data_IF_902288847818
#
_entry.id   IF_902288847818
#
_cell.length_a   1.000
_cell.length_b   1.000
_cell.length_c   1.000
_cell.angle_alpha   90.00
_cell.angle_beta   90.00
_cell.angle_gamma   90.00
#
_symmetry.space_group_name_H-M   'P 1'
#
loop_
_entity.id
_entity.type
_entity.pdbx_description
1 polymer ?
#
# COMPACT_ATOMS: atom_id res chain seq x y z
N UNK A 1 -12.24 -6.71 -5.68
CA UNK A 1 -13.58 -5.93 -6.77
C UNK A 1 -14.28 -6.43 -6.98
N UNK A 2 -15.37 -7.00 -7.08
CA UNK A 2 -16.22 -8.16 -6.93
C UNK A 2 -16.29 -9.07 -5.65
N UNK A 3 -17.59 -9.50 -4.77
CA UNK A 3 -17.44 -9.75 -3.72
C UNK A 3 -17.48 -11.35 -3.36
N UNK A 4 -16.42 -12.06 -4.61
CA UNK A 4 -15.59 -13.40 -4.42
C UNK A 4 -15.08 -13.24 -3.21
N UNK A 5 -15.01 -13.93 -2.21
CA UNK A 5 -14.29 -13.68 -1.23
C UNK A 5 -13.27 -15.06 -1.16
N UNK A 6 -11.59 -13.96 -2.15
CA UNK A 6 -10.70 -14.59 -2.30
C UNK A 6 -9.56 -14.52 -1.24
N UNK A 7 -9.15 -15.48 -0.24
CA UNK A 7 -8.66 -15.79 0.49
C UNK A 7 -6.86 -16.06 0.39
N UNK A 8 -6.26 -15.49 1.16
CA UNK A 8 -4.75 -15.79 0.96
C UNK A 8 -4.45 -16.53 2.32
N UNK A 9 -4.26 -17.79 1.42
CA UNK A 9 -3.69 -18.82 3.30
C UNK A 9 -1.89 -18.95 2.78
N UNK A 10 -1.74 -18.89 3.93
CA UNK A 10 -0.70 -18.91 4.10
C UNK A 10 -0.18 -19.98 4.99
N UNK A 11 0.50 -21.00 4.56
CA UNK A 11 1.19 -22.25 4.71
C UNK A 11 2.60 -22.70 4.80
N UNK A 12 3.13 -23.00 6.00
CA UNK A 12 4.31 -23.40 6.59
C UNK A 12 4.44 -24.42 5.59
N UNK A 13 5.32 -24.41 4.37
CA UNK A 13 6.02 -25.25 3.83
C UNK A 13 7.95 -25.55 3.70
N UNK A 14 8.23 -26.81 4.11
CA UNK A 14 9.95 -26.89 5.00
C UNK A 14 10.83 -26.11 4.22
N UNK A 15 10.45 -25.69 2.91
CA UNK A 15 11.72 -25.37 2.65
C UNK A 15 12.02 -24.49 1.09
N UNK A 16 10.90 -23.65 0.70
CA UNK A 16 10.69 -22.43 -0.12
C UNK A 16 10.16 -21.62 0.25
N UNK A 17 10.81 -20.03 -0.18
CA UNK A 17 9.37 -19.21 -0.16
C UNK A 17 8.95 -18.67 -1.00
N UNK A 18 7.82 -18.98 -1.55
CA UNK A 18 7.00 -18.45 -2.99
C UNK A 18 5.80 -18.61 -2.65
N UNK A 19 5.50 -17.28 -3.65
CA UNK A 19 3.93 -17.11 -3.54
C UNK A 19 3.68 -16.51 -5.55
N UNK A 20 2.52 -16.97 -5.77
CA UNK A 20 2.67 -16.28 -7.12
C UNK A 20 2.16 -14.96 -7.35
N UNK A 21 2.10 -14.24 -8.50
CA UNK A 21 1.96 -13.07 -8.63
C UNK A 21 0.67 -12.50 -9.09
N UNK A 22 0.08 -11.70 -8.56
CA UNK A 22 -1.17 -11.26 -8.34
C UNK A 22 -2.38 -12.20 -7.95
N UNK A 23 -3.83 -11.52 -8.30
CA UNK A 23 -4.95 -12.30 -8.03
C UNK A 23 -5.24 -13.08 -8.78
N UNK A 24 -5.00 -14.71 -8.45
CA UNK A 24 -5.35 -16.05 -9.44
C UNK A 24 -7.18 -16.09 -9.85
N UNK A 25 -7.65 -15.80 -9.00
CA UNK A 25 -9.00 -15.61 -9.27
C UNK A 25 -9.93 -16.43 -8.46
N UNK A 26 -9.64 -17.76 -8.57
CA UNK A 26 -10.20 -19.14 -8.41
C UNK A 26 -10.07 -19.44 -7.27
N UNK A 27 -9.97 -19.15 -6.23
CA UNK A 27 -10.19 -20.07 -5.11
C UNK A 27 -9.05 -19.38 -4.08
N UNK A 28 -8.18 -20.06 -3.10
CA UNK A 28 -7.18 -19.30 -2.48
C UNK A 28 -5.83 -19.83 -2.43
N UNK A 29 -5.04 -18.45 -2.67
CA UNK A 29 -3.77 -18.63 -3.19
C UNK A 29 -2.98 -19.02 -1.68
N UNK A 30 -1.95 -19.73 -1.96
CA UNK A 30 -0.92 -20.28 -0.96
C UNK A 30 0.08 -19.02 -1.05
N UNK A 31 0.79 -18.54 0.00
CA UNK A 31 2.08 -17.84 0.42
C UNK A 31 2.72 -19.14 1.34
N UNK A 32 4.10 -19.92 0.54
CA UNK A 32 4.78 -20.36 1.45
C UNK A 32 5.88 -19.95 2.22
N UNK A 33 5.91 -19.92 3.44
CA UNK A 33 6.23 -19.55 4.53
C UNK A 33 7.40 -20.87 5.02
N UNK A 34 8.80 -21.02 4.84
CA UNK A 34 9.56 -21.94 4.90
C UNK A 34 10.13 -21.75 6.31
N UNK A 35 11.37 -22.43 6.99
CA UNK A 35 11.97 -22.61 7.57
C UNK A 35 13.26 -21.31 7.48
N UNK A 36 13.47 -20.05 8.30
CA UNK A 36 14.48 -19.20 7.72
C UNK A 36 13.82 -18.09 6.49
N UNK A 37 12.23 -18.41 6.50
CA UNK A 37 11.33 -17.15 5.38
C UNK A 37 10.74 -16.32 6.53
N UNK A 38 10.83 -16.83 8.13
CA UNK A 38 10.38 -15.75 9.08
C UNK A 38 10.48 -14.53 9.19
N UNK A 39 11.36 -13.98 8.67
CA UNK A 39 12.06 -12.65 8.63
C UNK A 39 11.06 -11.84 7.89
N UNK A 40 10.53 -10.38 8.41
CA UNK A 40 9.59 -9.85 8.39
C UNK A 40 10.12 -8.97 6.90
N UNK A 41 11.09 -8.92 6.29
CA UNK A 41 11.52 -8.16 5.37
C UNK A 41 11.22 -9.41 4.13
N UNK A 42 11.31 -10.82 4.51
CA UNK A 42 10.98 -11.94 3.51
C UNK A 42 9.70 -12.10 3.26
N UNK A 43 8.58 -11.86 3.78
CA UNK A 43 7.67 -12.08 4.21
C UNK A 43 6.62 -10.74 3.46
N UNK A 44 7.16 -9.92 3.42
CA UNK A 44 6.87 -8.28 2.76
C UNK A 44 6.93 -9.06 1.26
N UNK A 45 8.50 -9.29 1.02
CA UNK A 45 8.91 -9.79 -0.63
C UNK A 45 7.77 -10.83 -1.01
N UNK A 46 7.05 -11.89 -0.29
CA UNK A 46 5.99 -13.00 -0.54
C UNK A 46 5.02 -11.93 -0.80
N UNK A 47 4.39 -11.17 -0.18
CA UNK A 47 3.62 -10.35 -0.05
C UNK A 47 3.16 -9.20 -1.48
N UNK A 48 4.67 -8.88 -1.55
CA UNK A 48 4.86 -7.60 -3.32
C UNK A 48 4.89 -9.07 -4.23
N UNK A 49 4.70 -10.32 -4.54
CA UNK A 49 4.51 -10.91 -5.36
C UNK A 49 2.98 -11.08 -5.50
N UNK A 50 2.18 -11.34 -3.63
CA UNK A 50 1.19 -10.92 -4.10
C UNK A 50 -0.25 -10.23 -4.66
N UNK A 51 0.66 -9.32 -4.59
CA UNK A 51 0.50 -7.84 -4.92
C UNK A 51 0.37 -7.61 -6.23
N UNK A 52 1.51 -8.45 -7.12
CA UNK A 52 1.14 -8.37 -8.54
C UNK A 52 2.72 -8.28 -9.02
N UNK A 53 4.00 -7.89 -8.07
CA UNK A 53 5.56 -7.35 -8.29
C UNK A 53 5.96 -8.65 -8.83
N UNK A 54 6.61 -8.68 -9.79
CA UNK A 54 8.06 -9.84 -10.43
C UNK A 54 8.82 -8.87 -9.48
N UNK A 55 10.39 -9.64 -9.45
CA UNK A 55 11.33 -9.35 -9.56
C UNK A 55 11.71 -8.61 -9.81
N UNK A 56 12.71 -6.83 -9.49
CA UNK A 56 13.09 -5.85 -9.83
C UNK A 56 14.07 -6.32 -11.49
N UNK A 57 15.34 -7.17 -10.84
CA UNK A 57 16.18 -7.44 -12.30
C UNK A 57 14.60 -8.39 -13.22
N UNK A 58 14.20 -8.77 -13.35
CA UNK A 58 13.19 -9.45 -14.66
C UNK A 58 12.26 -8.39 -15.66
N UNK A 59 12.63 -6.92 -15.41
CA UNK A 59 12.01 -5.56 -16.19
C UNK A 59 12.72 -5.61 -17.31
N UNK A 60 11.98 -5.30 -18.60
CA UNK A 60 12.95 -5.23 -19.97
C UNK A 60 13.73 -4.27 -20.01
N UNK A 61 13.55 -3.05 -19.10
CA UNK A 61 14.52 -2.09 -18.98
C UNK A 61 16.04 -2.50 -18.57
N UNK A 62 15.97 -3.71 -17.74
CA UNK A 62 16.91 -4.24 -16.31
C UNK A 62 18.53 -4.06 -17.24
N UNK A 63 18.79 -4.54 -18.07
CA UNK A 63 20.13 -4.17 -19.00
C UNK A 63 20.55 -2.60 -18.99
N UNK A 64 19.81 -1.84 -18.74
CA UNK A 64 20.37 -0.59 -18.58
C UNK A 64 21.39 -0.35 -17.55
N UNK A 65 20.79 -1.17 -16.35
CA UNK A 65 20.51 -0.47 -15.42
C UNK A 65 21.65 -1.99 -14.74
N UNK A 66 21.58 -3.08 -14.79
CA UNK A 66 22.46 -3.96 -14.00
C UNK A 66 23.26 -5.12 -15.56
N UNK A 67 24.56 -5.42 -14.80
CA UNK A 67 24.82 -6.54 -16.25
C UNK A 67 24.80 -8.02 -14.99
N UNK A 68 24.33 -9.05 -15.99
CA UNK A 68 23.57 -10.61 -15.18
C UNK A 68 25.06 -11.09 -15.87
N UNK A 69 25.74 -11.60 -14.52
CA UNK A 69 27.20 -12.55 -14.92
C UNK A 69 26.61 -14.15 -15.11
N UNK A 70 25.81 -14.30 -16.16
CA UNK A 70 25.70 -15.50 -16.09
C UNK A 70 26.42 -16.65 -16.52
N UNK A 71 27.82 -16.72 -16.35
CA UNK A 71 28.76 -17.21 -16.18
C UNK A 71 28.92 -18.03 -14.46
N UNK A 72 28.45 -16.75 -13.88
CA UNK A 72 28.84 -17.45 -12.36
C UNK A 72 27.06 -17.87 -11.53
N UNK A 73 26.27 -17.85 -12.68
CA UNK A 73 25.07 -18.33 -11.82
C UNK A 73 24.92 -20.38 -11.88
N UNK A 74 24.57 -20.84 -11.06
CA UNK A 74 24.29 -22.24 -10.49
C UNK A 74 23.67 -22.57 -11.76
N UNK A 75 24.34 -23.94 -12.06
CA UNK A 75 23.78 -24.72 -13.27
C UNK A 75 22.13 -25.11 -12.91
N UNK A 76 21.45 -24.82 -14.11
CA UNK A 76 20.16 -24.29 -13.89
C UNK A 76 19.01 -23.99 -13.13
N UNK A 77 19.55 -22.71 -12.79
CA UNK A 77 18.98 -21.13 -12.41
C UNK A 77 18.64 -20.53 -13.36
N UNK A 78 19.58 -19.84 -14.11
CA UNK A 78 19.75 -19.31 -15.22
C UNK A 78 18.40 -18.78 -15.34
N UNK A 79 16.93 -19.50 -15.66
CA UNK A 79 15.76 -19.15 -16.16
C UNK A 79 15.06 -17.83 -14.70
N UNK A 80 15.53 -17.86 -14.07
CA UNK A 80 15.26 -17.00 -12.32
C UNK A 80 16.08 -15.46 -13.14
N UNK A 81 16.51 -15.52 -13.80
CA UNK A 81 17.20 -14.17 -14.48
C UNK A 81 16.94 -13.72 -15.75
N UNK A 82 16.04 -14.82 -16.47
CA UNK A 82 15.19 -14.22 -17.85
C UNK A 82 14.24 -12.90 -17.70
N UNK A 83 14.15 -12.14 -18.70
CA UNK A 83 13.37 -10.88 -18.71
C UNK A 83 12.24 -11.07 -18.68
N UNK A 84 10.53 -10.30 -18.16
CA UNK A 84 9.53 -11.02 -18.62
C UNK A 84 9.63 -10.52 -19.95
N UNK A 85 7.89 -10.35 -20.49
CA UNK A 85 7.56 -10.11 -22.02
C UNK A 85 6.69 -9.00 -21.21
N UNK A 86 6.40 -8.38 -23.15
CA UNK A 86 6.03 -6.51 -23.52
C UNK A 86 4.59 -6.60 -22.37
N UNK A 87 3.55 -8.20 -22.62
CA UNK A 87 2.29 -8.05 -22.56
C UNK A 87 2.13 -8.79 -20.37
N UNK A 88 3.59 -9.06 -20.58
CA UNK A 88 3.75 -9.41 -19.02
C UNK A 88 3.76 -8.95 -17.78
N UNK A 89 4.84 -7.54 -18.17
CA UNK A 89 4.81 -6.23 -17.12
C UNK A 89 4.53 -4.84 -17.70
N UNK A 90 4.41 -4.16 -16.83
CA UNK A 90 3.86 -2.44 -16.84
C UNK A 90 4.97 -1.63 -15.66
N UNK A 91 5.94 -1.03 -16.33
CA UNK A 91 6.94 -0.52 -15.02
C UNK A 91 5.58 1.07 -14.53
N UNK A 92 4.66 1.30 -15.35
CA UNK A 92 4.14 2.35 -14.53
C UNK A 92 5.04 3.49 -14.68
N UNK A 93 5.67 3.72 -15.46
CA UNK A 93 6.87 5.07 -15.89
C UNK A 93 7.34 5.34 -14.37
N UNK A 94 7.82 4.29 -13.59
CA UNK A 94 8.44 4.18 -12.43
C UNK A 94 9.90 4.11 -12.61
N UNK A 95 10.87 4.84 -12.68
CA UNK A 95 12.72 4.49 -12.86
C UNK A 95 12.80 2.89 -12.10
N UNK A 96 14.23 2.13 -12.36
CA UNK A 96 14.72 0.85 -11.96
C UNK A 96 14.76 1.33 -10.29
N UNK A 97 14.38 0.15 -9.36
CA UNK A 97 14.54 0.54 -8.17
C UNK A 97 15.39 -0.27 -7.61
N UNK A 98 17.10 0.20 -7.37
CA UNK A 98 17.96 -1.23 -6.88
C UNK A 98 17.76 -1.20 -5.75
N UNK A 99 17.03 -0.57 -4.70
CA UNK A 99 16.68 -0.65 -3.30
C UNK A 99 14.89 -1.25 -2.99
N UNK A 100 14.54 -1.66 -4.43
CA UNK A 100 13.05 -2.82 -3.71
C UNK A 100 13.75 -3.86 -3.40
N UNK A 101 12.37 -3.48 -2.82
CA UNK A 101 12.60 -5.00 -1.71
C UNK A 101 12.06 -6.54 -2.53
N UNK A 102 11.84 -5.99 -4.03
CA UNK A 102 11.55 -7.17 -5.14
C UNK A 102 13.14 -7.34 -5.62
N UNK A 103 13.94 -6.68 -5.62
CA UNK A 103 15.64 -7.06 -6.33
C UNK A 103 16.30 -8.37 -5.71
N UNK A 104 16.61 -8.87 -6.60
CA UNK A 104 17.86 -9.85 -5.56
C UNK A 104 18.95 -9.27 -5.49
N UNK A 105 19.67 -10.18 -4.28
CA UNK A 105 20.87 -9.77 -4.00
C UNK A 105 22.16 -10.03 -4.85
N UNK A 106 23.50 -9.84 -4.65
CA UNK A 106 24.00 -9.77 -5.80
C UNK A 106 24.83 -10.92 -5.98
N UNK A 107 24.45 -11.87 -5.31
CA UNK A 107 24.91 -13.33 -5.32
C UNK A 107 23.81 -14.26 -5.40
N UNK A 108 22.67 -13.80 -5.15
CA UNK A 108 22.13 -14.92 -5.58
C UNK A 108 21.53 -15.42 -6.33
N UNK A 109 21.64 -16.86 -6.71
CA UNK A 109 21.99 -18.22 -7.38
C UNK A 109 23.62 -18.64 -7.67
N UNK A 110 24.47 -17.60 -7.41
CA UNK A 110 25.61 -17.98 -7.19
C UNK A 110 26.13 -19.38 -7.12
N UNK A 111 26.97 -19.37 -7.90
CA UNK A 111 27.79 -21.01 -7.83
C UNK A 111 29.19 -20.84 -6.76
N UNK A 112 29.76 -19.93 -6.38
CA UNK A 112 30.98 -19.60 -5.78
C UNK A 112 30.62 -18.52 -4.54
N UNK A 113 30.60 -18.60 -3.31
CA UNK A 113 30.72 -17.56 -2.68
C UNK A 113 32.05 -16.42 -2.99
N UNK A 114 31.48 -14.91 -2.80
CA UNK A 114 32.05 -13.93 -3.83
C UNK A 114 31.69 -13.76 -4.98
N UNK A 115 31.18 -14.56 -5.89
CA UNK A 115 30.91 -14.34 -7.45
C UNK A 115 29.41 -13.75 -7.45
N UNK A 116 29.22 -12.66 -8.09
CA UNK A 116 27.85 -11.68 -8.22
C UNK A 116 27.66 -12.31 -9.51
N UNK A 117 26.51 -12.28 -9.41
CA UNK A 117 25.38 -12.96 -10.38
C UNK A 117 25.09 -11.64 -10.97
N UNK A 118 24.81 -10.79 -10.09
CA UNK A 118 24.29 -9.34 -10.70
C UNK A 118 24.97 -8.32 -9.96
N UNK A 119 25.07 -7.33 -11.21
CA UNK A 119 25.83 -5.81 -10.23
C UNK A 119 25.25 -4.86 -11.34
N UNK A 120 25.56 -3.64 -10.67
CA UNK A 120 24.53 -2.46 -10.71
C UNK A 120 25.56 -1.78 -11.82
N UNK A 121 25.43 -1.36 -12.76
CA UNK A 121 26.33 -0.73 -13.47
C UNK A 121 26.31 0.72 -13.75
N UNK A 122 25.53 1.43 -13.00
CA UNK A 122 25.48 3.07 -12.07
C UNK A 122 26.73 2.99 -10.77
N UNK A 123 26.92 4.28 -10.65
CA UNK A 123 27.88 4.63 -9.44
C UNK A 123 27.38 5.79 -8.76
N UNK A 124 26.37 5.55 -7.55
CA UNK A 124 25.92 6.60 -7.19
C UNK A 124 26.84 7.18 -5.79
N UNK A 125 27.00 8.64 -5.71
CA UNK A 125 28.09 8.59 -4.77
C UNK A 125 29.32 8.07 -4.37
N UNK A 126 30.23 7.83 -5.82
CA UNK A 126 31.30 7.35 -5.41
C UNK A 126 31.22 5.31 -5.15
N UNK A 127 30.24 4.94 -4.75
CA UNK A 127 30.15 3.57 -4.85
C UNK A 127 28.65 3.04 -5.98
N UNK A 128 28.79 1.57 -5.95
CA UNK A 128 27.70 0.69 -6.88
C UNK A 128 26.56 1.10 -5.84
N UNK A 129 25.21 1.27 -6.40
CA UNK A 129 24.03 1.01 -5.07
C UNK A 129 23.99 -0.31 -4.62
N UNK A 130 23.30 -0.70 -3.29
CA UNK A 130 23.44 -2.25 -2.77
C UNK A 130 21.89 -2.66 -3.49
N UNK A 131 22.05 -3.47 -3.34
CA UNK A 131 20.98 -4.71 -4.21
C UNK A 131 20.84 -5.46 -3.15
N UNK A 132 19.01 -6.37 -2.63
CA UNK A 132 18.63 -6.97 -2.43
C UNK A 132 18.68 -6.96 -1.05
N UNK A 133 17.70 -5.35 -0.67
CA UNK A 133 17.65 -5.64 1.03
C UNK A 133 16.56 -6.47 1.16
N UNK A 134 16.51 -6.64 2.55
CA UNK A 134 15.20 -7.19 2.80
C UNK A 134 14.72 -6.64 4.23
N UNK A 135 14.42 -5.53 4.55
CA UNK A 135 14.50 -4.82 5.83
C UNK A 135 12.88 -3.82 5.27
N UNK A 136 12.77 -3.08 4.20
CA UNK A 136 11.44 -2.54 4.65
C UNK A 136 11.28 -2.39 3.21
N UNK A 137 10.39 -1.97 2.53
CA UNK A 137 9.55 -1.36 1.44
C UNK A 137 10.77 -0.09 1.45
N UNK A 138 11.15 -0.16 -0.38
CA UNK A 138 11.63 1.32 -0.72
C UNK A 138 10.79 2.10 -1.31
N UNK A 139 10.84 3.61 -1.19
CA UNK A 139 10.14 4.42 -1.69
C UNK A 139 9.28 4.15 -3.06
N UNK A 140 9.98 3.90 -4.32
CA UNK A 140 9.84 2.57 -5.37
C UNK A 140 8.95 1.94 -5.14
N UNK A 141 8.94 1.05 -4.28
CA UNK A 141 7.95 -0.72 -4.43
C UNK A 141 6.42 0.50 -3.93
N UNK A 142 6.12 1.33 -2.73
CA UNK A 142 5.28 2.44 -2.35
C UNK A 142 5.01 2.86 -3.77
N UNK A 143 5.35 3.99 -4.69
CA UNK A 143 4.70 4.68 -5.20
C UNK A 143 4.34 3.67 -6.14
N UNK A 144 4.87 3.01 -7.17
CA UNK A 144 4.40 2.14 -8.54
C UNK A 144 3.10 1.13 -7.55
N UNK A 145 3.09 0.83 -6.21
CA UNK A 145 1.73 -0.08 -5.51
C UNK A 145 0.74 1.06 -5.64
N UNK A 146 0.63 2.36 -5.22
CA UNK A 146 -0.31 3.48 -5.31
C UNK A 146 -0.53 3.43 -6.61
N UNK A 147 0.41 3.50 -7.92
CA UNK A 147 0.30 3.52 -8.85
C UNK A 147 -0.26 2.54 -9.68
N UNK A 148 0.04 1.05 -9.31
CA UNK A 148 -0.82 0.33 -9.85
C UNK A 148 -2.00 -0.40 -9.11
N UNK A 149 -2.58 0.23 -8.12
CA UNK A 149 -3.84 -0.04 -7.39
C UNK A 149 -4.59 1.41 -7.15
N UNK A 150 -3.95 2.21 -7.92
CA UNK A 150 -4.47 3.46 -7.99
C UNK A 150 -5.31 4.20 -6.31
N UNK A 151 -4.63 4.51 -6.29
CA UNK A 151 -4.82 4.45 -4.25
C UNK A 151 -4.95 5.89 -4.44
N UNK A 152 -5.78 6.80 -3.87
CA UNK A 152 -5.86 8.21 -3.35
C UNK A 152 -4.63 8.78 -3.46
N UNK A 153 -5.18 9.53 -3.54
CA UNK A 153 -3.55 11.10 -3.35
C UNK A 153 -3.30 11.22 -2.05
N UNK A 154 -4.19 11.31 -1.29
CA UNK A 154 -4.37 11.82 0.44
C UNK A 154 -5.05 10.16 0.77
N UNK A 155 -4.54 10.99 2.22
CA UNK A 155 -5.52 9.80 3.51
C UNK A 155 -3.97 8.79 3.92
N UNK A 156 -4.54 7.82 4.76
CA UNK A 156 -3.52 6.91 6.02
C UNK A 156 -4.24 6.12 6.65
N UNK A 157 -3.73 4.60 7.10
CA UNK A 157 -4.09 3.88 7.68
C UNK A 157 -3.72 3.90 9.27
N UNK A 158 -4.75 4.44 10.16
CA UNK A 158 -4.86 4.82 11.17
C UNK A 158 -4.93 3.43 12.30
N UNK A 159 -4.15 3.18 13.32
CA UNK A 159 -4.04 2.25 14.42
C UNK A 159 -3.94 2.95 15.52
N UNK A 160 -3.74 3.99 15.76
CA UNK A 160 -3.49 4.63 17.02
C UNK A 160 -4.74 5.13 17.98
N UNK A 161 -4.37 5.23 19.11
CA UNK A 161 -5.62 5.63 19.99
C UNK A 161 -6.50 7.10 19.50
N UNK A 162 -5.36 7.71 19.10
CA UNK A 162 -5.73 9.42 18.81
C UNK A 162 -5.12 9.33 17.36
N UNK A 163 -5.74 10.44 17.04
CA UNK A 163 -4.75 10.65 15.48
C UNK A 163 -6.35 11.82 15.01
N UNK A 164 -5.68 12.54 13.92
CA UNK A 164 -6.11 13.85 13.39
C UNK A 164 -6.39 13.31 11.74
N UNK A 165 -7.63 13.62 11.43
CA UNK A 165 -7.41 13.11 9.73
C UNK A 165 -7.39 15.15 8.95
N UNK A 166 -6.49 15.39 8.45
CA UNK A 166 -5.90 16.55 7.92
C UNK A 166 -6.41 16.39 6.17
N UNK A 167 -7.45 17.39 5.55
CA UNK A 167 -7.79 17.11 4.24
C UNK A 167 -6.74 18.07 3.91
N UNK A 168 -5.35 17.87 3.21
CA UNK A 168 -4.71 18.72 2.81
C UNK A 168 -4.20 18.29 1.25
N UNK A 169 -5.58 19.44 0.34
CA UNK A 169 -5.38 19.24 -0.46
C UNK A 169 -6.01 19.45 -2.11
N UNK A 170 -6.35 18.57 -2.75
CA UNK A 170 -7.09 17.77 -4.04
C UNK A 170 -6.96 16.81 -4.72
N UNK A 171 -8.22 15.95 -4.81
CA UNK A 171 -8.29 14.76 -4.92
C UNK A 171 -9.13 13.75 -4.05
N UNK A 172 -9.00 12.43 -4.30
CA UNK A 172 -9.78 11.60 -3.13
C UNK A 172 -8.92 11.01 -2.89
N UNK A 173 -8.66 11.07 -0.92
CA UNK A 173 -8.83 10.62 -0.01
C UNK A 173 -9.09 9.87 0.44
N UNK A 174 -8.76 8.83 1.26
CA UNK A 174 -8.87 7.72 1.86
C UNK A 174 -8.73 7.61 3.10
N UNK A 175 -9.17 7.58 4.55
CA UNK A 175 -8.65 7.31 5.96
C UNK A 175 -9.50 5.90 6.06
N UNK A 176 -8.63 4.95 6.33
CA UNK A 176 -8.92 3.79 7.33
C UNK A 176 -8.79 3.64 8.53
N UNK A 177 -9.49 3.66 9.36
CA UNK A 177 -9.22 3.64 11.09
C UNK A 177 -9.58 2.09 11.46
N UNK A 178 -8.24 1.41 12.03
CA UNK A 178 -8.59 -0.07 12.30
C UNK A 178 -8.15 -0.07 14.18
N UNK A 179 -9.28 -0.73 14.60
CA UNK A 179 -9.17 -0.81 16.00
C UNK A 179 -8.62 -2.33 16.50
N UNK A 180 -8.16 -2.67 17.86
CA UNK A 180 -8.08 -4.02 18.11
C UNK A 180 -9.65 -4.64 18.44
N UNK A 181 -9.51 -5.90 18.47
CA UNK A 181 -10.92 -6.82 18.43
C UNK A 181 -11.48 -7.01 20.44
N UNK A 182 -12.70 -5.94 19.93
CA UNK A 182 -13.19 -5.28 21.21
C UNK A 182 -13.44 -3.89 21.18
N UNK A 183 -12.22 -3.28 20.80
CA UNK A 183 -12.09 -1.67 20.86
C UNK A 183 -13.35 -0.86 19.79
N UNK A 184 -14.36 0.26 20.47
CA UNK A 184 -14.63 0.78 19.43
C UNK A 184 -14.52 2.20 19.34
N UNK A 185 -14.49 2.61 17.90
CA UNK A 185 -13.91 3.37 17.36
C UNK A 185 -15.08 4.53 17.20
N UNK A 186 -14.53 6.01 18.37
CA UNK A 186 -15.56 7.03 18.19
C UNK A 186 -15.02 7.82 17.01
N UNK A 187 -15.61 8.38 16.45
CA UNK A 187 -15.52 9.64 15.76
C UNK A 187 -16.24 10.78 15.81
N UNK A 188 -15.22 11.85 16.70
CA UNK A 188 -16.10 14.01 16.77
C UNK A 188 -15.34 14.36 15.91
N UNK A 189 -16.57 15.22 15.42
CA UNK A 189 -16.35 15.77 13.91
C UNK A 189 -16.24 17.39 14.61
N UNK A 190 -15.35 17.76 14.67
CA UNK A 190 -15.35 19.21 16.05
C UNK A 190 -15.52 20.40 14.52
N UNK A 191 -14.83 20.20 13.72
CA UNK A 191 -14.95 21.49 12.93
C UNK A 191 -15.08 21.22 11.62
N UNK A 192 -15.91 22.23 10.51
CA UNK A 192 -15.42 21.63 8.54
C UNK A 192 -15.99 23.29 8.21
N UNK A 193 -15.54 24.41 8.33
CA UNK A 193 -15.87 25.39 7.53
C UNK A 193 -15.46 25.35 6.23
N UNK A 194 -15.95 24.94 5.31
CA UNK A 194 -15.48 25.34 4.00
C UNK A 194 -16.21 27.03 3.56
N UNK A 195 -15.44 27.57 3.85
CA UNK A 195 -15.78 29.25 3.10
C UNK A 195 -15.86 29.22 1.14
N UNK A 196 -16.59 29.72 1.04
CA UNK A 196 -17.50 29.83 -0.49
C UNK A 196 -16.39 30.57 -1.27
N UNK A 197 -15.72 29.79 -1.90
CA UNK A 197 -15.71 30.86 -3.44
C UNK A 197 -16.39 30.72 -4.37
N UNK A 198 -16.89 31.49 -5.09
CA UNK A 198 -17.39 31.91 -6.04
C UNK A 198 -17.89 30.41 -7.31
N UNK A 199 -19.37 30.63 -7.45
CA UNK A 199 -19.70 29.98 -9.24
C UNK A 199 -18.94 29.21 -9.83
N UNK A 200 -18.63 28.12 -8.91
CA UNK A 200 -17.74 27.00 -9.59
C UNK A 200 -18.32 25.57 -9.28
N UNK A 201 -18.81 25.62 -7.71
CA UNK A 201 -18.86 24.29 -6.97
C UNK A 201 -20.51 24.06 -6.76
N UNK A 202 -20.94 24.01 -8.14
CA UNK A 202 -22.94 24.28 -8.23
C UNK A 202 -23.28 22.43 -8.20
N UNK A 203 -22.36 21.61 -9.23
CA UNK A 203 -23.29 20.29 -9.32
C UNK A 203 -22.66 19.40 -7.68
N UNK A 204 -23.92 18.83 -7.29
CA UNK A 204 -24.14 17.63 -6.26
C UNK A 204 -22.89 16.43 -6.33
N UNK A 205 -21.96 16.40 -7.01
CA UNK A 205 -21.12 15.54 -7.53
C UNK A 205 -19.99 15.96 -6.97
N UNK A 206 -19.42 17.29 -6.65
CA UNK A 206 -18.02 17.73 -6.55
C UNK A 206 -17.29 17.67 -5.05
N UNK A 207 -18.07 17.82 -4.30
CA UNK A 207 -17.11 17.56 -3.03
C UNK A 207 -18.06 16.02 -2.12
N UNK A 208 -17.64 15.67 -1.60
CA UNK A 208 -18.40 14.53 -0.68
C UNK A 208 -17.47 14.11 0.46
N UNK A 209 -18.41 13.44 1.71
CA UNK A 209 -17.47 12.74 2.42
C UNK A 209 -18.64 11.51 2.57
N UNK A 210 -18.05 10.46 3.03
CA UNK A 210 -18.76 8.63 2.63
C UNK A 210 -17.95 8.70 4.15
N UNK A 211 -18.66 7.93 4.88
CA UNK A 211 -18.43 7.31 6.36
C UNK A 211 -18.93 5.61 6.20
N UNK A 212 -17.84 4.98 6.19
CA UNK A 212 -18.44 3.46 6.17
C UNK A 212 -18.16 2.75 7.39
N UNK A 213 -18.99 1.60 7.87
CA UNK A 213 -18.40 0.98 8.76
C UNK A 213 -17.98 -0.46 7.70
N UNK A 214 -16.55 -0.74 7.73
CA UNK A 214 -15.72 -1.72 7.18
C UNK A 214 -14.37 -0.83 6.31
N UNK A 215 -13.95 -2.22 5.72
CA UNK A 215 -12.81 -2.05 4.86
C UNK A 215 -12.65 -2.24 3.70
N UNK A 216 -13.90 -1.68 2.12
CA UNK A 216 -14.11 -1.79 1.17
C UNK A 216 -14.95 -0.79 0.71
N UNK A 217 -15.21 0.00 -0.59
CA UNK A 217 -16.49 0.82 -0.77
C UNK A 217 -17.85 -0.10 -0.80
N UNK A 218 -17.78 -1.12 -0.63
CA UNK A 218 -19.42 -1.49 -0.43
C UNK A 218 -19.59 -1.99 0.77
N UNK A 219 -19.11 -1.63 1.76
CA UNK A 219 -19.03 -1.42 2.92
C UNK A 219 -20.32 -0.91 3.47
N UNK A 220 -21.45 -0.78 4.27
CA UNK A 220 -22.80 -0.12 5.31
C UNK A 220 -21.78 1.58 5.07
N UNK A 221 -22.62 2.33 5.01
CA UNK A 221 -22.39 3.72 4.68
C UNK A 221 -23.37 3.69 6.53
N UNK A 222 -22.38 4.61 6.93
CA UNK A 222 -23.11 5.11 7.91
C UNK A 222 -23.44 6.63 8.23
N UNK A 223 -22.71 7.31 7.43
CA UNK A 223 -22.77 8.66 7.17
C UNK A 223 -22.28 9.17 5.45
N UNK A 224 -23.59 10.01 5.34
CA UNK A 224 -22.82 10.15 3.99
C UNK A 224 -22.81 12.37 4.18
N UNK A 225 -22.53 12.98 3.62
CA UNK A 225 -22.59 14.28 3.72
C UNK A 225 -22.06 14.98 1.82
N UNK A 226 -23.25 15.17 1.24
CA UNK A 226 -23.03 15.45 -0.25
C UNK A 226 -22.74 17.48 -0.48
N UNK A 227 -22.66 18.56 0.45
CA UNK A 227 -22.49 19.70 0.57
C UNK A 227 -21.16 19.91 0.92
N UNK A 228 -20.35 21.33 0.75
CA UNK A 228 -20.01 22.15 1.45
C UNK A 228 -20.22 22.64 2.43
N UNK A 229 -21.49 22.22 3.26
CA UNK A 229 -22.18 22.24 4.52
C UNK A 229 -22.18 21.19 5.17
N UNK A 230 -21.04 20.93 6.56
CA UNK A 230 -21.04 20.12 6.99
C UNK A 230 -21.68 20.31 8.36
N UNK A 231 -23.01 20.38 8.95
CA UNK A 231 -23.25 20.56 9.92
C UNK A 231 -23.47 19.26 10.79
N UNK A 232 -22.66 18.65 11.72
CA UNK A 232 -21.83 17.59 12.27
C UNK A 232 -21.74 17.89 13.74
N UNK A 233 -23.01 17.58 14.76
CA UNK A 233 -22.69 17.30 16.23
C UNK A 233 -22.89 15.47 16.34
N UNK A 234 -22.35 15.05 14.85
CA UNK A 234 -22.50 13.32 15.24
C UNK A 234 -21.60 12.54 15.49
N UNK A 235 -22.07 12.00 16.39
CA UNK A 235 -21.28 11.12 17.08
C UNK A 235 -21.19 9.48 16.49
N UNK A 236 -20.36 9.10 15.55
CA UNK A 236 -20.51 7.73 15.28
C UNK A 236 -20.05 6.99 16.08
N UNK A 237 -20.03 5.60 16.57
CA UNK A 237 -19.76 4.67 16.82
C UNK A 237 -19.91 3.15 15.95
N UNK A 238 -19.31 2.59 15.84
CA UNK A 238 -18.62 1.64 15.08
C UNK A 238 -17.76 0.27 15.69
N UNK A 239 -18.03 -0.86 15.03
CA UNK A 239 -17.20 -2.16 15.26
C UNK A 239 -16.06 -1.75 14.90
N UNK A 240 -14.83 -2.91 15.20
CA UNK A 240 -13.61 -2.11 15.79
C UNK A 240 -12.72 -2.85 14.10
N UNK A 241 -13.34 -1.86 12.65
CA UNK A 241 -13.33 -2.06 11.28
C UNK A 241 -13.71 -0.92 10.57
N UNK A 242 -13.46 0.39 10.39
CA UNK A 242 -13.87 1.69 9.62
C UNK A 242 -13.03 2.15 8.88
N UNK A 243 -13.57 2.46 8.04
CA UNK A 243 -13.52 3.44 6.64
C UNK A 243 -14.22 4.34 6.19
N UNK A 244 -13.00 5.36 6.22
CA UNK A 244 -13.50 6.61 5.69
C UNK A 244 -12.55 6.93 4.32
N UNK A 245 -14.34 7.16 3.13
CA UNK A 245 -13.62 7.33 2.05
C UNK A 245 -13.82 9.23 1.49
N UNK A 246 -13.41 9.81 1.45
CA UNK A 246 -13.38 10.82 0.90
C UNK A 246 -13.34 11.58 -0.55
N UNK A 247 -14.51 12.75 -1.38
CA UNK A 247 -13.51 13.06 -2.24
C UNK A 247 -13.72 14.30 -2.49
N UNK A 248 -12.94 15.29 -2.90
CA UNK A 248 -12.76 16.41 -2.72
C UNK A 248 -12.10 16.99 -4.39
N UNK A 249 -12.73 17.78 -5.04
CA UNK A 249 -12.35 18.03 -6.65
C UNK A 249 -12.17 19.49 -6.70
N UNK A 250 -12.85 20.36 -5.86
CA UNK A 250 -12.32 22.04 -6.22
C UNK A 250 -11.37 22.57 -5.16
N UNK A 251 -10.14 23.63 -6.11
CA UNK A 251 -9.42 24.28 -5.31
C UNK A 251 -9.86 25.07 -3.72
N UNK A 252 -9.56 23.95 -2.85
CA UNK A 252 -8.86 25.15 -1.44
C UNK A 252 -7.75 26.54 -1.96
N UNK A 253 -7.82 27.41 -2.97
CA UNK A 253 -7.25 28.24 -3.22
C UNK A 253 -7.59 29.27 -2.34
N UNK A 254 -8.47 29.46 -1.20
CA UNK A 254 -8.85 30.66 -0.41
C UNK A 254 -9.39 30.42 1.01
N UNK A 255 -9.51 28.86 1.38
CA UNK A 255 -10.21 28.58 2.45
C UNK A 255 -8.81 28.96 3.22
N UNK A 256 -9.33 30.60 4.99
CA UNK A 256 -8.32 30.17 5.73
C UNK A 256 -8.86 28.81 6.48
N UNK A 257 -7.78 28.01 6.96
CA UNK A 257 -8.15 27.12 7.58
C UNK A 257 -8.61 27.36 9.59
N UNK A 258 -9.70 27.21 9.37
CA UNK A 258 -10.41 26.61 10.57
C UNK A 258 -9.83 24.98 10.91
N UNK A 259 -9.14 24.69 11.44
CA UNK A 259 -8.72 23.06 11.77
C UNK A 259 -9.79 22.05 12.00
N UNK A 260 -10.31 21.01 10.62
CA UNK A 260 -10.40 20.03 11.21
C UNK A 260 -10.23 19.36 12.18
N UNK A 261 -10.16 19.31 13.06
CA UNK A 261 -9.66 18.62 14.59
C UNK A 261 -10.90 17.10 14.68
N UNK A 262 -9.91 15.99 14.39
CA UNK A 262 -11.25 14.67 14.44
C UNK A 262 -10.40 14.44 16.02
N UNK A 263 -11.13 14.14 16.97
CA UNK A 263 -10.52 13.42 18.13
C UNK A 263 -10.60 12.32 18.50
N UNK A 264 -10.22 10.97 18.09
CA UNK A 264 -10.76 9.76 17.73
C UNK A 264 -10.64 9.31 19.37
N UNK A 265 -11.82 9.40 20.24
CA UNK A 265 -11.47 8.83 21.38
C UNK A 265 -11.41 7.15 21.49
N UNK A 266 -10.36 6.55 21.91
CA UNK A 266 -10.95 4.86 22.66
C UNK A 266 -11.32 5.49 23.96
N UNK A 267 -12.50 4.37 24.08
CA UNK A 267 -12.58 4.30 25.67
C UNK A 267 -11.62 3.73 26.22
N UNK A 268 -11.40 4.27 27.59
CA UNK A 268 -10.21 3.72 27.80
C UNK A 268 -10.38 2.36 28.66
N UNK A 269 -9.50 1.25 28.87
CA UNK A 269 -9.68 -0.20 29.40
C UNK A 269 -10.44 -0.24 30.83
N UNK A 270 -10.55 0.95 31.30
CA UNK A 270 -11.08 1.22 32.96
C UNK A 270 -12.91 0.92 32.99
N UNK A 271 -13.45 1.43 31.71
CA UNK A 271 -14.85 1.88 31.88
C UNK A 271 -15.68 0.57 30.92
N UNK A 272 -15.24 -0.56 31.09
CA UNK A 272 -15.91 -1.32 30.94
C UNK A 272 -16.41 -2.68 31.67
N UNK A 273 -15.63 -2.58 32.55
CA UNK A 273 -15.76 -3.70 34.13
C UNK A 273 -16.86 -2.79 35.13
N UNK A 274 -18.04 -3.27 34.66
CA UNK A 274 -18.90 -3.14 35.69
C UNK A 274 -20.56 -3.92 35.01
#
# INVERSE_FOLDING_TARGET
RNGDECILHIIEIIFRCCSYVGRRGDGPQAISIGKNCDKFGIVVHELGHVIGFWHEHTRLDRDDHVEIFYKSIQQSQDYNFDKLKTDEIDSLGEPYDYASIMHYARDTFSRAIYLDTILPKVIMNGRRPEIGQRIQLSPGDIAQTKKLYKCPACGETLMREYGELRLDGYGECEWRIIASMGEIIVLNISTAHWERSLDECVIEQDNFVIIRDGYYNGSPILGLSLKCFIQFSDVFSTAPKFMWDSFIKCPLHFAKFHECVFLLQFPSKDSLCK
#
